data_IF_341553057646
#
_entry.id   IF_341553057646
#
_cell.length_a   1.000
_cell.length_b   1.000
_cell.length_c   1.000
_cell.angle_alpha   90.00
_cell.angle_beta   90.00
_cell.angle_gamma   90.00
#
_symmetry.space_group_name_H-M   'P 1'
#
loop_
_entity.id
_entity.type
_entity.pdbx_description
1 polymer ?
#
# COMPACT_ATOMS: atom_id res chain seq x y z
N UNK A 1 9.77 11.23 -5.96
CA UNK A 1 10.11 12.38 -4.54
C UNK A 1 10.08 12.18 -3.58
N UNK A 2 11.34 12.36 -3.24
CA UNK A 2 11.95 12.08 -1.62
C UNK A 2 10.22 12.26 -0.62
N UNK A 3 9.95 11.30 -0.34
CA UNK A 3 9.15 11.80 1.06
C UNK A 3 10.07 11.30 2.47
N UNK A 4 9.14 12.15 3.30
CA UNK A 4 10.03 12.62 4.33
C UNK A 4 8.90 12.61 5.61
N UNK A 5 9.43 11.93 6.96
CA UNK A 5 8.42 12.37 7.80
C UNK A 5 9.61 12.45 9.24
N UNK A 6 9.50 13.39 9.80
CA UNK A 6 10.12 14.02 11.03
C UNK A 6 8.75 13.55 12.14
N UNK A 7 9.73 12.90 13.51
CA UNK A 7 8.90 13.23 14.78
C UNK A 7 9.70 13.32 16.22
N UNK A 8 9.05 13.48 17.04
CA UNK A 8 9.83 13.71 18.29
C UNK A 8 9.42 12.57 19.16
N UNK A 9 10.53 11.47 19.91
CA UNK A 9 10.61 10.88 20.72
C UNK A 9 9.53 11.00 21.75
N UNK A 10 8.58 10.67 22.25
CA UNK A 10 7.68 11.04 23.35
C UNK A 10 8.01 9.98 24.71
N UNK A 11 7.88 9.97 26.06
CA UNK A 11 7.66 9.11 27.24
C UNK A 11 7.39 7.76 26.70
N UNK A 12 6.97 7.51 26.27
CA UNK A 12 6.53 5.81 25.80
C UNK A 12 7.62 5.78 24.66
N UNK A 13 8.21 6.24 24.08
CA UNK A 13 9.49 5.66 23.11
C UNK A 13 10.87 5.93 23.87
N UNK A 14 11.01 6.99 25.31
CA UNK A 14 11.93 5.90 26.00
C UNK A 14 12.61 4.99 26.22
N UNK A 15 14.19 4.70 26.15
CA UNK A 15 14.57 3.68 26.13
C UNK A 15 13.81 2.05 24.93
N UNK A 16 13.18 2.26 24.51
CA UNK A 16 13.48 1.57 23.13
C UNK A 16 13.70 1.72 21.92
N UNK A 17 14.23 0.72 20.94
CA UNK A 17 14.70 0.65 19.90
C UNK A 17 14.06 1.82 18.81
N UNK A 18 14.76 2.21 18.05
CA UNK A 18 14.19 3.40 17.41
C UNK A 18 13.26 2.27 15.82
N UNK A 19 13.70 1.26 15.54
CA UNK A 19 13.10 0.22 14.61
C UNK A 19 11.70 -0.09 15.17
N UNK A 20 11.76 -0.53 16.95
CA UNK A 20 10.17 -0.83 17.20
C UNK A 20 9.29 0.34 17.14
N UNK A 21 9.61 1.27 17.57
CA UNK A 21 9.15 2.95 17.88
C UNK A 21 8.34 2.89 15.90
N UNK A 22 9.36 2.43 15.07
CA UNK A 22 8.73 3.10 13.85
C UNK A 22 7.87 2.08 13.37
N UNK A 23 8.45 0.45 13.96
CA UNK A 23 7.06 -0.14 13.40
C UNK A 23 5.97 -0.65 14.02
N UNK A 24 5.99 0.09 15.48
CA UNK A 24 5.18 -0.35 16.56
C UNK A 24 3.93 0.87 16.54
N UNK A 25 4.63 2.02 16.56
CA UNK A 25 3.71 3.02 17.45
C UNK A 25 3.17 4.22 15.99
N UNK A 26 4.52 4.51 15.20
CA UNK A 26 4.53 5.58 13.77
C UNK A 26 3.72 5.23 12.64
N UNK A 27 3.34 3.96 12.02
CA UNK A 27 2.15 3.16 11.56
C UNK A 27 2.90 2.70 10.32
N UNK A 28 4.20 2.21 10.68
CA UNK A 28 5.31 1.79 9.15
C UNK A 28 4.89 0.50 8.72
N UNK A 29 5.07 -0.07 8.34
CA UNK A 29 5.06 -1.44 7.38
C UNK A 29 6.41 -1.76 7.71
N UNK A 30 6.72 -3.50 7.77
CA UNK A 30 8.01 -4.19 7.91
C UNK A 30 8.87 -3.61 6.42
N UNK A 31 7.68 -3.89 5.51
CA UNK A 31 8.29 -3.77 3.89
C UNK A 31 8.48 -2.15 3.85
N UNK A 32 7.49 -1.46 4.49
CA UNK A 32 8.47 0.59 4.13
C UNK A 32 9.53 0.59 5.19
N UNK A 33 9.61 -0.19 6.61
CA UNK A 33 10.68 -0.11 7.26
C UNK A 33 12.36 -0.53 6.64
N UNK A 34 11.90 -1.41 5.96
CA UNK A 34 13.39 -2.33 4.78
C UNK A 34 13.14 -1.05 3.90
N UNK A 35 12.45 -0.76 3.31
CA UNK A 35 13.16 0.34 1.90
C UNK A 35 13.97 1.28 3.01
N UNK A 36 13.16 2.13 3.75
CA UNK A 36 14.04 2.83 4.57
C UNK A 36 15.32 2.62 4.96
N UNK A 37 15.42 1.47 5.58
CA UNK A 37 17.13 1.24 5.82
C UNK A 37 18.05 0.63 5.08
N UNK A 38 17.68 0.42 3.99
CA UNK A 38 18.49 -0.02 2.80
C UNK A 38 18.74 0.88 1.64
N UNK A 39 17.12 1.66 1.08
CA UNK A 39 17.30 2.77 0.04
C UNK A 39 17.08 4.20 0.94
N UNK A 40 16.58 4.21 1.98
CA UNK A 40 16.89 5.64 2.54
C UNK A 40 17.57 5.99 3.39
N UNK A 41 17.03 6.99 4.31
CA UNK A 41 18.45 7.59 5.24
C UNK A 41 17.22 8.17 6.60
N UNK A 42 18.20 7.31 7.70
CA UNK A 42 17.50 7.90 9.16
C UNK A 42 18.57 8.89 10.14
N UNK A 43 18.14 9.63 10.35
CA UNK A 43 18.55 10.92 10.81
C UNK A 43 18.35 10.75 12.30
N UNK A 44 18.88 10.73 13.35
CA UNK A 44 18.91 11.17 14.87
C UNK A 44 19.39 12.43 15.48
N UNK A 45 18.62 13.27 16.05
CA UNK A 45 19.38 14.85 16.20
C UNK A 45 19.90 15.32 15.31
N UNK A 46 19.87 15.43 13.89
CA UNK A 46 20.97 15.71 12.49
C UNK A 46 21.58 14.95 12.87
N UNK A 47 21.77 13.96 12.71
CA UNK A 47 22.94 12.92 12.58
C UNK A 47 22.76 12.07 11.82
N UNK A 48 22.67 11.34 10.89
CA UNK A 48 22.79 10.00 10.42
C UNK A 48 23.41 8.81 10.49
N UNK A 49 22.25 8.09 10.95
CA UNK A 49 22.22 6.75 11.31
C UNK A 49 22.08 5.57 10.56
N UNK A 50 23.01 4.28 11.03
CA UNK A 50 22.68 3.32 10.03
C UNK A 50 22.19 1.94 11.16
N UNK A 51 22.14 2.30 12.39
CA UNK A 51 21.65 0.92 12.97
C UNK A 51 20.34 1.29 13.71
N UNK A 52 19.60 0.55 12.91
CA UNK A 52 18.63 0.31 13.86
C UNK A 52 18.22 -0.66 15.25
N UNK A 53 18.77 -0.57 15.89
CA UNK A 53 19.05 -1.18 17.48
C UNK A 53 19.22 0.36 17.95
N UNK A 54 20.02 1.85 17.60
CA UNK A 54 19.35 2.73 18.27
C UNK A 54 18.27 3.07 19.30
N UNK A 55 18.97 3.01 20.66
CA UNK A 55 18.07 3.58 21.32
C UNK A 55 18.14 5.18 21.29
N UNK A 56 16.48 5.26 21.39
CA UNK A 56 15.80 6.54 21.82
C UNK A 56 15.48 6.68 22.77
N UNK A 57 15.36 8.46 23.48
CA UNK A 57 15.34 9.06 24.78
C UNK A 57 14.45 10.40 24.05
N UNK A 58 13.14 9.90 25.16
CA UNK A 58 12.53 11.28 24.91
C UNK A 58 13.23 12.93 24.88
N UNK A 59 12.07 13.19 23.84
CA UNK A 59 12.68 14.15 22.83
C UNK A 59 13.90 14.07 21.83
N UNK A 60 13.84 12.97 21.50
CA UNK A 60 15.00 12.67 20.31
C UNK A 60 14.40 12.79 19.32
N UNK A 61 14.56 13.54 18.13
CA UNK A 61 14.07 14.19 16.29
C UNK A 61 14.95 13.33 15.67
N UNK A 62 13.66 12.37 15.13
CA UNK A 62 13.68 11.54 14.44
C UNK A 62 13.46 11.65 13.07
N UNK A 63 14.24 11.52 12.12
CA UNK A 63 14.08 12.00 10.40
C UNK A 63 13.92 10.90 9.66
N UNK A 64 12.87 10.64 8.55
CA UNK A 64 13.29 9.58 7.72
C UNK A 64 12.86 9.93 6.44
N UNK A 65 13.64 9.85 5.41
CA UNK A 65 13.67 10.41 4.48
C UNK A 65 14.01 8.69 3.36
N UNK A 66 12.92 8.41 2.06
CA UNK A 66 13.15 7.46 1.11
C UNK A 66 12.33 8.36 0.00
N UNK A 67 12.72 7.33 -1.21
CA UNK A 67 12.19 7.67 -2.14
C UNK A 67 10.92 6.30 -2.45
N UNK A 68 9.71 6.89 -2.79
CA UNK A 68 8.34 6.62 -2.84
C UNK A 68 8.45 5.92 -4.60
N UNK A 69 9.53 6.24 -5.54
CA UNK A 69 9.22 5.79 -6.89
C UNK A 69 9.31 4.26 -7.07
N UNK A 70 8.76 4.22 -7.70
CA UNK A 70 8.43 2.41 -8.40
C UNK A 70 9.62 2.18 -9.11
N UNK A 71 9.16 1.02 -9.18
CA UNK A 71 10.32 0.24 -9.55
C UNK A 71 9.58 -0.64 -10.58
N UNK A 72 8.32 -0.41 -10.96
CA UNK A 72 7.11 -0.89 -11.18
C UNK A 72 7.37 -0.05 -13.00
N UNK A 73 7.57 -1.48 -14.31
CA UNK A 73 7.62 -0.88 -15.92
C UNK A 73 6.25 -0.55 -15.87
N UNK A 74 6.47 0.89 -16.60
CA UNK A 74 5.09 1.70 -17.24
C UNK A 74 4.67 0.51 -18.65
N UNK A 75 2.94 0.65 -18.18
CA UNK A 75 2.72 -0.04 -19.18
C UNK A 75 1.53 1.23 -20.18
N UNK A 76 1.44 1.36 -21.37
CA UNK A 76 0.68 2.39 -21.41
C UNK A 76 -0.73 1.76 -22.15
N UNK A 77 -1.37 1.43 -21.01
CA UNK A 77 -2.75 1.00 -21.01
C UNK A 77 -3.56 2.05 -20.23
N UNK A 78 -4.70 2.19 -21.05
CA UNK A 78 -5.77 3.28 -20.58
C UNK A 78 -6.58 2.79 -19.17
N UNK A 79 -6.83 3.94 -18.49
CA UNK A 79 -7.17 3.37 -16.87
C UNK A 79 -8.56 4.25 -17.52
N UNK A 80 -9.57 3.49 -16.27
CA UNK A 80 -10.89 4.04 -16.80
C UNK A 80 -10.84 4.88 -14.83
N UNK A 81 -10.90 5.89 -14.86
CA UNK A 81 -10.71 6.82 -13.42
C UNK A 81 -11.60 7.00 -13.31
N UNK A 82 -11.61 6.78 -11.62
CA UNK A 82 -13.27 7.18 -11.47
C UNK A 82 -13.11 8.16 -10.19
N UNK A 83 -11.42 8.29 -9.50
CA UNK A 83 -10.95 9.59 -8.29
C UNK A 83 -9.64 9.69 -8.75
N UNK A 84 -9.75 10.71 -8.68
CA UNK A 84 -8.02 11.24 -8.21
C UNK A 84 -8.06 12.16 -7.28
N UNK A 85 -6.79 12.20 -6.40
CA UNK A 85 -5.82 13.70 -5.74
C UNK A 85 -5.33 13.18 -5.38
N UNK A 86 -4.55 14.32 -4.09
CA UNK A 86 -2.79 13.83 -4.01
C UNK A 86 -2.53 12.48 -3.23
N UNK A 87 -3.54 12.22 -2.64
CA UNK A 87 -2.93 10.57 -1.79
C UNK A 87 -3.80 9.59 -2.68
N UNK A 88 -4.38 9.15 -3.01
CA UNK A 88 -5.38 8.54 -3.60
C UNK A 88 -5.71 7.92 -5.17
N UNK A 89 -5.95 7.26 -6.18
CA UNK A 89 -6.18 7.10 -7.46
C UNK A 89 -7.18 6.07 -7.23
N UNK A 90 -8.25 6.27 -7.63
CA UNK A 90 -9.57 5.07 -7.65
C UNK A 90 -9.45 4.76 -8.88
N UNK A 91 -9.44 3.51 -9.56
CA UNK A 91 -9.85 2.94 -11.16
C UNK A 91 -11.04 1.46 -10.92
N UNK A 92 -11.78 1.95 -11.98
CA UNK A 92 -12.63 0.61 -12.58
C UNK A 92 -12.05 -0.35 -12.94
N UNK A 93 -11.73 -1.80 -12.43
CA UNK A 93 -10.74 -2.20 -13.06
C UNK A 93 -11.84 -3.23 -14.01
N UNK A 94 -11.02 -3.03 -15.14
CA UNK A 94 -11.75 -4.00 -16.44
C UNK A 94 -11.46 -5.71 -16.16
N UNK A 95 -12.34 -6.68 -16.45
CA UNK A 95 -12.02 -7.90 -16.43
C UNK A 95 -11.24 -8.50 -16.74
N UNK A 96 -10.49 -9.53 -16.68
CA UNK A 96 -9.09 -10.16 -17.42
C UNK A 96 -7.57 -9.51 -17.09
N UNK A 97 -7.81 -8.33 -16.04
CA UNK A 97 -6.45 -7.72 -15.70
C UNK A 97 -6.12 -8.50 -13.97
N UNK A 98 -5.15 -8.34 -14.06
CA UNK A 98 -4.47 -9.60 -12.62
C UNK A 98 -4.03 -7.46 -11.96
N UNK A 99 -4.10 -7.07 -10.58
CA UNK A 99 -3.71 -6.41 -9.89
C UNK A 99 -2.20 -6.17 -9.77
N UNK A 100 -1.41 -6.90 -10.04
CA UNK A 100 -0.01 -7.09 -9.55
C UNK A 100 0.97 -8.34 -10.76
N UNK A 101 2.10 -8.13 -11.48
CA UNK A 101 2.22 -9.32 -12.25
C UNK A 101 2.87 -10.34 -10.81
N UNK A 102 2.69 -11.54 -11.48
CA UNK A 102 2.78 -12.75 -10.57
C UNK A 102 4.19 -13.53 -11.04
N UNK A 103 4.55 -12.88 -12.14
CA UNK A 103 6.11 -13.48 -12.92
C UNK A 103 6.91 -12.48 -13.01
N UNK A 104 7.72 -12.64 -13.25
CA UNK A 104 8.94 -11.65 -14.03
C UNK A 104 8.54 -11.61 -15.51
N UNK A 105 8.70 -10.42 -16.32
CA UNK A 105 7.93 -10.45 -17.29
C UNK A 105 6.20 -10.36 -17.75
N UNK A 106 5.61 -9.84 -16.76
CA UNK A 106 4.19 -9.51 -17.14
C UNK A 106 3.93 -8.31 -16.42
N UNK A 107 3.39 -7.42 -17.54
CA UNK A 107 3.57 -6.00 -17.48
C UNK A 107 2.36 -5.39 -17.75
N UNK A 108 1.50 -5.92 -18.12
CA UNK A 108 -0.06 -5.74 -18.58
C UNK A 108 -0.51 -5.78 -17.27
N UNK A 109 -0.49 -5.44 -16.32
CA UNK A 109 -1.25 -5.36 -14.86
C UNK A 109 -1.49 -3.99 -14.50
N UNK A 110 -2.91 -4.02 -13.41
CA UNK A 110 -2.87 -2.25 -12.72
C UNK A 110 -2.53 -1.60 -12.70
N UNK A 111 -0.94 -2.22 -11.63
CA UNK A 111 0.43 -1.43 -11.58
C UNK A 111 0.93 -1.13 -12.48
N UNK A 112 1.00 -1.61 -13.84
CA UNK A 112 1.84 -0.97 -15.02
C UNK A 112 0.93 -0.13 -15.00
N UNK A 113 -0.57 -0.34 -15.55
CA UNK A 113 -1.03 0.84 -15.90
C UNK A 113 -1.24 1.78 -15.33
N UNK A 114 -1.11 2.06 -13.86
CA UNK A 114 -1.11 3.22 -13.06
C UNK A 114 0.37 3.91 -13.35
N UNK A 115 1.55 2.69 -13.42
CA UNK A 115 2.74 3.44 -13.31
C UNK A 115 3.14 4.24 -15.05
N UNK A 116 2.45 3.72 -16.06
CA UNK A 116 2.37 4.76 -17.18
C UNK A 116 1.31 5.67 -17.38
N UNK A 117 0.29 6.05 -16.29
CA UNK A 117 -0.85 7.17 -16.30
C UNK A 117 0.50 8.52 -15.29
N UNK A 118 1.10 7.71 -14.50
CA UNK A 118 1.57 8.61 -13.80
C UNK A 118 2.88 8.75 -14.36
N UNK A 119 3.73 7.98 -15.23
CA UNK A 119 4.87 8.59 -16.05
C UNK A 119 4.43 9.53 -17.14
N UNK A 120 3.47 9.43 -17.63
CA UNK A 120 2.92 10.56 -18.45
C UNK A 120 2.15 11.78 -18.27
N UNK A 121 1.62 12.09 -16.88
CA UNK A 121 1.44 13.04 -15.82
C UNK A 121 2.86 13.77 -15.32
N UNK A 122 3.92 12.93 -15.28
CA UNK A 122 5.23 13.30 -14.98
C UNK A 122 5.26 13.14 -13.19
N UNK A 123 4.73 12.40 -12.69
CA UNK A 123 4.19 12.24 -11.32
C UNK A 123 4.89 11.47 -11.18
N UNK A 124 5.74 11.27 -9.79
CA UNK A 124 6.52 9.91 -8.66
C UNK A 124 5.79 9.64 -7.53
N UNK A 125 4.73 9.80 -7.79
CA UNK A 125 3.91 8.95 -6.86
C UNK A 125 4.07 7.71 -6.46
N UNK A 126 3.86 6.82 -5.39
CA UNK A 126 3.84 5.13 -4.70
C UNK A 126 2.79 4.79 -5.57
N UNK A 127 3.02 3.41 -6.15
CA UNK A 127 1.65 2.72 -6.04
C UNK A 127 1.55 1.40 -5.80
N UNK A 128 0.72 1.90 -4.70
CA UNK A 128 -0.07 1.13 -3.75
C UNK A 128 -1.33 0.17 -3.40
N UNK A 129 -2.00 -0.67 -4.15
CA UNK A 129 -2.81 -0.57 -4.25
C UNK A 129 -3.54 -1.46 -2.29
N UNK A 130 -4.74 -0.69 -1.97
CA UNK A 130 -4.85 -0.76 -0.64
C UNK A 130 -5.47 -2.54 -0.67
N UNK A 131 -6.51 -2.97 -1.35
CA UNK A 131 -6.91 -4.74 -1.65
C UNK A 131 -6.44 -5.07 -3.29
N UNK A 132 -7.40 -6.35 -3.56
CA UNK A 132 -6.95 -6.80 -4.17
C UNK A 132 -8.54 -7.44 -5.28
N UNK A 133 -8.39 -7.02 -6.72
CA UNK A 133 -9.88 -8.12 -6.79
C UNK A 133 -9.45 -9.62 -7.82
N UNK A 134 -9.55 -10.22 -8.00
CA UNK A 134 -9.04 -11.53 -9.13
C UNK A 134 -9.24 -10.71 -10.35
N UNK A 135 -8.78 -11.84 -11.22
CA UNK A 135 -8.18 -11.57 -12.63
C UNK A 135 -9.95 -11.40 -13.52
N UNK A 136 -10.78 -11.59 -12.95
CA UNK A 136 -12.29 -11.66 -13.69
C UNK A 136 -13.03 -11.06 -13.11
N UNK A 137 -12.78 -10.32 -11.75
CA UNK A 137 -13.39 -9.89 -11.31
C UNK A 137 -13.29 -7.90 -11.89
N UNK A 138 -14.60 -7.48 -12.17
CA UNK A 138 -14.56 -6.07 -12.60
C UNK A 138 -14.52 -5.08 -11.22
N UNK A 139 -14.68 -3.73 -11.32
CA UNK A 139 -14.79 -3.18 -10.28
C UNK A 139 -13.89 -1.90 -9.62
N UNK A 140 -14.33 -1.24 -8.82
CA UNK A 140 -13.67 -0.39 -8.23
C UNK A 140 -12.28 -0.91 -7.00
N UNK A 141 -11.42 -0.34 -7.74
CA UNK A 141 -9.91 -0.71 -6.58
C UNK A 141 -9.24 0.79 -6.68
N UNK A 142 -9.04 0.60 -5.13
CA UNK A 142 -8.18 2.19 -4.51
C UNK A 142 -6.90 1.75 -4.57
N UNK A 143 -6.32 3.03 -5.55
CA UNK A 143 -4.47 2.81 -4.60
C UNK A 143 -4.12 4.04 -4.35
N UNK A 144 -3.18 3.73 -3.31
CA UNK A 144 -2.67 5.16 -2.48
C UNK A 144 -0.96 5.07 -3.41
N UNK A 145 -1.23 6.56 -3.52
CA UNK A 145 0.12 7.67 -4.00
C UNK A 145 1.25 7.19 -2.87
N UNK A 146 1.09 6.52 -2.01
CA UNK A 146 2.27 6.32 -0.87
C UNK A 146 2.29 5.26 0.43
N UNK A 147 2.96 4.36 0.51
CA UNK A 147 3.02 3.49 1.39
C UNK A 147 2.34 3.96 2.67
N UNK A 148 2.36 5.29 3.49
CA UNK A 148 1.98 5.34 4.11
C UNK A 148 0.07 5.40 4.46
N UNK A 149 0.11 6.21 3.16
CA UNK A 149 -1.65 6.49 2.75
C UNK A 149 -2.27 4.71 2.93
N UNK A 150 -1.44 4.11 2.48
CA UNK A 150 -2.00 2.39 2.32
C UNK A 150 -1.86 2.29 3.21
N UNK A 151 -0.69 2.16 4.39
CA UNK A 151 -1.01 1.43 5.67
C UNK A 151 -2.20 2.30 6.67
N UNK A 152 -2.45 3.28 6.20
CA UNK A 152 -3.80 4.26 6.94
C UNK A 152 -5.03 3.05 6.96
N UNK A 153 -5.15 3.34 5.16
CA UNK A 153 -6.57 2.61 4.95
C UNK A 153 -6.41 1.35 5.43
N UNK A 154 -5.17 0.09 5.26
CA UNK A 154 -5.53 -0.88 5.49
C UNK A 154 -5.32 -1.69 6.97
N UNK A 155 -5.21 -0.24 7.87
CA UNK A 155 -5.40 -0.70 9.05
C UNK A 155 -7.12 0.03 9.57
N UNK A 156 -7.46 0.65 8.93
CA UNK A 156 -9.23 1.52 9.07
C UNK A 156 -9.62 0.16 7.94
N UNK A 157 -9.40 -0.83 7.50
CA UNK A 157 -10.25 -1.67 6.75
C UNK A 157 -12.01 -1.75 7.16
N UNK A 158 -12.18 -1.75 8.01
CA UNK A 158 -13.90 -1.96 8.93
C UNK A 158 -14.23 -0.61 8.73
N UNK A 159 -13.90 0.23 7.99
CA UNK A 159 -14.54 1.68 7.67
C UNK A 159 -14.65 1.50 5.73
N UNK A 160 -14.13 0.51 5.63
CA UNK A 160 -14.35 0.51 4.18
C UNK A 160 -15.57 -0.27 4.06
N UNK A 161 -16.44 -0.31 3.70
CA UNK A 161 -17.30 -0.92 3.05
C UNK A 161 -17.36 -1.61 1.87
N UNK A 162 -17.08 -2.84 1.25
CA UNK A 162 -17.26 -3.54 0.43
C UNK A 162 -18.05 -4.38 -0.22
N UNK A 163 -19.01 -3.61 -1.60
CA UNK A 163 -20.28 -3.95 -1.83
C UNK A 163 -19.58 -5.18 -3.22
N UNK A 164 -20.26 -6.29 -3.67
CA UNK A 164 -20.42 -7.13 -4.87
C UNK A 164 -21.10 -7.77 -5.12
N UNK A 165 -21.54 -7.50 -6.66
CA UNK A 165 -23.01 -8.10 -7.19
C UNK A 165 -22.38 -9.29 -8.02
N UNK A 166 -22.98 -10.61 -7.83
CA UNK A 166 -22.15 -11.80 -8.67
C UNK A 166 -23.61 -12.48 -9.32
N UNK A 167 -23.52 -12.52 -10.13
CA UNK A 167 -24.39 -13.95 -11.37
C UNK A 167 -24.09 -15.12 -10.44
N UNK A 168 -24.63 -15.96 -9.91
CA UNK A 168 -24.63 -17.74 -9.54
C UNK A 168 -25.61 -18.14 -10.41
N UNK A 169 -25.33 -19.27 -10.62
CA UNK A 169 -25.94 -20.23 -11.40
C UNK A 169 -26.42 -21.26 -10.72
N UNK A 170 -27.96 -21.92 -10.76
CA UNK A 170 -28.57 -22.50 -9.77
C UNK A 170 -29.75 -22.01 -8.90
N UNK A 171 -30.32 -22.44 -8.09
CA UNK A 171 -31.72 -22.37 -6.86
C UNK A 171 -30.80 -21.78 -6.27
N UNK A 172 -31.00 -20.45 -5.80
CA UNK A 172 -31.09 -19.95 -4.34
C UNK A 172 -32.40 -19.72 -3.82
N UNK A 173 -32.86 -20.16 -2.41
CA UNK A 173 -33.79 -20.28 -1.77
C UNK A 173 -33.09 -18.78 -0.66
N UNK A 174 -34.86 -18.42 -1.18
CA UNK A 174 -34.75 -17.00 -0.11
C UNK A 174 -34.21 -15.92 -1.17
N UNK A 175 -34.64 -14.90 -0.26
CA UNK A 175 -34.32 -12.80 -1.15
C UNK A 175 -32.54 -12.66 -0.53
N UNK A 176 -32.48 -13.30 0.70
CA UNK A 176 -31.32 -12.90 1.26
C UNK A 176 -30.79 -14.47 2.21
N UNK A 177 -29.53 -14.51 3.05
CA UNK A 177 -29.12 -15.39 3.23
C UNK A 177 -27.45 -15.16 3.81
N UNK A 178 -26.74 -15.52 5.11
CA UNK A 178 -25.42 -15.66 5.12
C UNK A 178 -25.25 -16.78 4.43
N UNK A 179 -24.00 -17.02 4.05
CA UNK A 179 -22.85 -17.71 4.13
C UNK A 179 -21.39 -17.56 4.96
N UNK A 180 -21.24 -18.50 6.05
CA UNK A 180 -20.93 -18.79 7.15
C UNK A 180 -19.73 -19.93 6.67
N UNK A 181 -18.76 -20.08 5.89
CA UNK A 181 -18.13 -21.50 5.38
C UNK A 181 -16.44 -21.22 5.44
N UNK A 182 -15.98 -21.59 5.83
CA UNK A 182 -14.24 -21.62 6.06
C UNK A 182 -13.57 -22.16 4.66
N UNK A 183 -13.06 -20.41 4.58
CA UNK A 183 -12.46 -20.89 2.83
C UNK A 183 -11.31 -21.11 2.84
N UNK A 184 -10.32 -22.02 2.13
CA UNK A 184 -9.18 -22.80 2.25
C UNK A 184 -9.18 -23.32 0.88
N UNK A 185 -7.78 -23.16 0.26
CA UNK A 185 -7.04 -23.66 -0.30
C UNK A 185 -7.41 -25.61 -0.63
N UNK A 186 -7.65 -26.12 -1.19
CA UNK A 186 -7.61 -27.13 -1.25
C UNK A 186 -6.57 -28.35 -1.82
N UNK A 187 -5.64 -28.89 -0.74
CA UNK A 187 -4.56 -29.16 -1.15
C UNK A 187 -4.56 -29.98 -2.19
N UNK A 188 -3.41 -29.28 -3.18
CA UNK A 188 -2.92 -30.51 -4.21
C UNK A 188 -1.93 -32.02 -3.72
#
# INVERSE_FOLDING_TARGET
MAMEIDFEADAFDEGRHLRDVIRGYKGFSSALWKRIKWNGEVWLNGTRIHNAKTVLHEGDRVRLVWDESSDIVPADIPLDILYEDDTLLVVNKGTGMIIHPTNAGIHDTLVNAVAGYFQKKGEKSGIHPVYRLDRNTKGVVVVAKSAKAQYALTRSHDLIHREYIAVAGGYIPGECGIVDALTGRKGG
#
